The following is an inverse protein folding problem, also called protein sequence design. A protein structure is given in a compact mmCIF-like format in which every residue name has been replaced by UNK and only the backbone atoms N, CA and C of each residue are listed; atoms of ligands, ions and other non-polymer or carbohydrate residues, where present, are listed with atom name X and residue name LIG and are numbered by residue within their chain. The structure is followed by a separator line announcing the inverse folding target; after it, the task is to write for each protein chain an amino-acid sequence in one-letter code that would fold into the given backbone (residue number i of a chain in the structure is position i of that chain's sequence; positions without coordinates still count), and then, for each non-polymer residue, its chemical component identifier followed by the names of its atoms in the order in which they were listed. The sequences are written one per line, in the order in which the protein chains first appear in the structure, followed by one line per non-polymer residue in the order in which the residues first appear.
data_IF_155144392056
#
_entry.id   IF_155144392056
#
_cell.length_a   1.000
_cell.length_b   1.000
_cell.length_c   1.000
_cell.angle_alpha   90.00
_cell.angle_beta   90.00
_cell.angle_gamma   90.00
#
_symmetry.space_group_name_H-M   'P 1'
#
loop_
_entity.id
_entity.type
_entity.pdbx_description
1 polymer ?
#
# COMPACT_ATOMS: atom_id res chain seq x y z
N UNK A 1 -43.66 57.27 2.94
CA UNK A 1 -43.73 56.24 2.95
C UNK A 1 -42.76 55.27 2.17
N UNK A 2 -41.72 54.85 3.11
CA UNK A 2 -40.38 54.26 2.94
C UNK A 2 -40.47 52.92 2.55
N UNK A 3 -39.75 52.17 1.17
CA UNK A 3 -39.39 50.74 1.33
C UNK A 3 -38.25 50.85 0.80
N UNK A 4 -37.26 49.94 1.64
CA UNK A 4 -35.99 49.78 0.75
C UNK A 4 -35.82 48.42 0.34
N UNK A 5 -34.35 49.20 -1.13
CA UNK A 5 -34.13 47.91 -2.15
C UNK A 5 -33.04 47.15 -1.30
N UNK A 6 -33.23 45.34 -1.13
CA UNK A 6 -31.80 44.76 -0.62
C UNK A 6 -30.81 44.64 -1.69
N UNK A 7 -29.69 45.40 -1.35
CA UNK A 7 -28.38 45.20 -1.81
C UNK A 7 -28.44 44.01 -1.05
N UNK A 8 -27.55 43.11 -2.06
CA UNK A 8 -26.38 41.85 -1.58
C UNK A 8 -27.02 40.56 -2.46
N UNK A 9 -26.26 40.54 -3.63
CA UNK A 9 -25.88 38.98 -4.00
C UNK A 9 -24.85 38.85 -4.67
N UNK A 10 -23.33 39.63 -4.01
CA UNK A 10 -22.40 39.27 -5.00
C UNK A 10 -21.80 37.43 -4.57
N UNK A 11 -22.38 36.92 -5.45
CA UNK A 11 -22.22 35.34 -5.75
C UNK A 11 -20.30 35.28 -6.13
N UNK A 12 -19.56 35.62 -5.17
CA UNK A 12 -18.10 35.18 -5.86
C UNK A 12 -17.73 33.81 -5.63
N UNK A 13 -17.69 33.82 -7.10
CA UNK A 13 -17.36 32.05 -8.09
C UNK A 13 -16.15 32.39 -7.49
N UNK A 14 -15.74 31.22 -6.36
CA UNK A 14 -14.52 30.96 -5.97
C UNK A 14 -14.44 29.67 -6.65
N UNK A 15 -13.62 29.01 -7.31
CA UNK A 15 -13.70 27.59 -7.53
C UNK A 15 -12.86 26.96 -6.56
N UNK A 16 -14.34 26.07 -6.19
CA UNK A 16 -13.77 24.97 -5.68
C UNK A 16 -12.68 23.81 -5.95
N UNK A 17 -11.73 24.09 -5.63
CA UNK A 17 -10.36 23.03 -5.92
C UNK A 17 -10.95 22.05 -5.19
N UNK A 18 -11.47 20.87 -5.68
CA UNK A 18 -11.17 19.90 -5.31
C UNK A 18 -10.16 19.03 -5.32
N UNK A 19 -9.41 18.94 -4.13
CA UNK A 19 -8.72 18.21 -4.01
C UNK A 19 -8.61 16.36 -4.53
N UNK A 20 -8.47 16.14 -5.11
CA UNK A 20 -8.75 14.44 -5.07
C UNK A 20 -7.91 14.00 -3.94
N UNK A 21 -8.40 13.52 -3.06
CA UNK A 21 -7.49 12.80 -2.29
C UNK A 21 -7.55 10.94 -2.82
N UNK A 22 -6.69 10.80 -3.25
CA UNK A 22 -6.36 9.11 -4.01
C UNK A 22 -6.52 8.81 -2.35
N UNK A 23 -8.14 7.86 -2.08
CA UNK A 23 -7.91 6.89 -1.22
C UNK A 23 -7.07 5.62 -1.28
N UNK A 24 -5.92 5.87 -0.25
CA UNK A 24 -5.14 4.03 -0.46
C UNK A 24 -5.68 3.47 -0.42
N UNK A 25 -5.99 2.36 -1.03
CA UNK A 25 -6.49 0.89 -1.34
C UNK A 25 -6.11 -0.02 0.03
N UNK A 26 -7.14 -0.62 1.20
CA UNK A 26 -6.48 -1.25 2.29
C UNK A 26 -5.36 -2.42 1.66
N UNK A 27 -5.83 -2.47 0.42
CA UNK A 27 -4.68 -3.39 -0.30
C UNK A 27 -3.07 -2.92 -0.27
N UNK A 28 -3.19 -1.75 -0.95
CA UNK A 28 -1.82 -0.97 -0.81
C UNK A 28 -1.39 -0.45 0.36
N UNK A 29 -2.26 -0.58 1.51
CA UNK A 29 -1.75 -0.08 2.92
C UNK A 29 -0.77 -1.47 3.63
N UNK A 30 -1.44 -2.91 3.64
CA UNK A 30 -1.41 -3.84 3.85
C UNK A 30 0.43 -4.21 2.97
N UNK A 31 0.16 -4.35 1.94
CA UNK A 31 1.33 -4.50 0.90
C UNK A 31 2.58 -3.64 1.39
N UNK A 32 2.12 -2.26 1.67
CA UNK A 32 3.69 -1.92 2.30
C UNK A 32 3.62 -1.95 3.55
N UNK A 33 3.08 -1.99 4.16
CA UNK A 33 3.44 -3.07 5.36
C UNK A 33 4.44 -4.03 5.40
N UNK A 34 4.39 -5.35 5.07
CA UNK A 34 4.75 -6.64 4.65
C UNK A 34 5.35 -6.10 4.30
N UNK A 35 6.00 -5.24 2.90
CA UNK A 35 7.55 -4.66 2.54
C UNK A 35 8.19 -4.32 3.38
N UNK A 36 7.62 -3.16 4.52
CA UNK A 36 8.17 -2.53 5.11
C UNK A 36 9.35 -3.59 6.25
N UNK A 37 8.18 -4.45 6.37
CA UNK A 37 8.23 -5.69 7.42
C UNK A 37 9.96 -6.67 6.74
N UNK A 38 9.47 -6.42 6.02
CA UNK A 38 10.65 -7.48 5.03
C UNK A 38 11.77 -7.20 4.72
N UNK A 39 12.10 -5.30 4.65
CA UNK A 39 13.42 -5.02 4.01
C UNK A 39 14.36 -4.77 5.45
N UNK A 40 13.04 -4.59 6.62
CA UNK A 40 13.63 -4.69 8.19
C UNK A 40 14.55 -5.74 8.59
N UNK A 41 14.05 -6.92 8.05
CA UNK A 41 14.92 -8.49 7.94
C UNK A 41 16.21 -8.48 6.99
N UNK A 42 15.97 -8.46 5.76
CA UNK A 42 16.66 -8.16 4.51
C UNK A 42 18.41 -7.25 5.23
N UNK A 43 18.20 -6.15 6.07
CA UNK A 43 18.80 -5.19 5.72
C UNK A 43 19.71 -5.88 7.41
N UNK A 44 18.98 -6.96 8.10
CA UNK A 44 19.97 -7.91 8.61
C UNK A 44 20.87 -9.13 8.10
N UNK A 45 20.03 -9.63 7.02
CA UNK A 45 20.38 -10.78 6.81
C UNK A 45 21.05 -10.89 5.36
N UNK A 46 20.16 -10.40 5.09
CA UNK A 46 20.49 -10.30 2.79
C UNK A 46 21.11 -8.76 2.83
N UNK A 47 22.50 -8.17 2.52
CA UNK A 47 22.76 -6.74 2.15
C UNK A 47 22.57 -6.12 0.90
N UNK A 48 22.13 -7.65 -0.02
CA UNK A 48 22.48 -7.59 -1.71
C UNK A 48 20.70 -7.27 -2.05
N UNK A 49 20.07 -8.11 -1.75
CA UNK A 49 18.97 -8.14 -1.63
C UNK A 49 17.98 -6.58 -1.20
N UNK A 50 18.39 -6.80 0.00
CA UNK A 50 17.98 -5.17 0.82
C UNK A 50 18.07 -4.03 -0.13
N UNK A 51 19.66 -3.81 -1.06
CA UNK A 51 20.43 -2.93 -1.66
C UNK A 51 19.44 -2.93 -2.94
N UNK A 52 18.49 -3.92 -3.65
CA UNK A 52 17.63 -3.78 -4.80
C UNK A 52 16.56 -3.21 -4.25
N UNK A 53 16.30 -3.65 -3.07
CA UNK A 53 14.44 -3.66 -2.63
C UNK A 53 14.11 -2.60 -1.74
N UNK A 54 15.08 -1.68 -1.49
CA UNK A 54 14.63 -0.89 -0.32
C UNK A 54 14.47 0.83 -1.02
N UNK A 55 14.18 0.63 -2.43
CA UNK A 55 13.32 1.91 -3.11
C UNK A 55 12.07 1.19 -3.90
N UNK A 56 12.09 0.18 -3.51
CA UNK A 56 10.42 -0.65 -3.92
C UNK A 56 9.25 0.15 -3.49
N UNK A 57 8.52 -0.25 -4.07
CA UNK A 57 6.91 0.10 -3.62
C UNK A 57 5.78 -1.16 -3.75
N UNK A 58 4.95 -1.39 -3.36
CA UNK A 58 3.79 -2.36 -4.04
C UNK A 58 3.27 -1.71 -5.23
N UNK A 59 3.22 -2.39 -5.78
CA UNK A 59 2.16 -1.43 -6.97
C UNK A 59 0.76 -1.90 -6.38
N UNK A 60 -0.28 -0.84 -6.62
CA UNK A 60 -2.01 -1.11 -5.65
C UNK A 60 -2.80 -1.99 -6.85
N UNK A 61 -2.43 -1.36 -7.81
CA UNK A 61 -3.37 -2.67 -8.55
C UNK A 61 -3.09 -3.75 -8.97
N UNK A 62 -1.99 -4.62 -8.41
CA UNK A 62 -1.47 -5.87 -8.26
C UNK A 62 -1.64 -6.57 -6.71
N UNK A 63 -2.16 -5.57 -6.27
CA UNK A 63 -2.25 -5.92 -4.35
C UNK A 63 -3.48 -6.94 -4.20
N UNK A 64 -3.09 -8.30 -3.76
CA UNK A 64 -4.04 -9.38 -3.46
C UNK A 64 -4.24 -9.30 -1.90
N UNK A 65 -5.49 -9.38 -1.57
CA UNK A 65 -5.84 -9.76 -0.28
C UNK A 65 -6.02 -11.05 0.08
N UNK A 66 -5.65 -12.19 0.59
CA UNK A 66 -6.79 -13.57 0.73
C UNK A 66 -6.60 -13.34 2.34
N UNK A 67 -8.08 -13.41 2.94
CA UNK A 67 -8.40 -14.21 4.21
C UNK A 67 -8.42 -15.24 4.39
N UNK A 68 -8.30 -16.22 5.57
CA UNK A 68 -8.60 -17.64 6.00
C UNK A 68 -8.60 -17.46 7.06
N UNK A 69 -10.30 -18.60 7.36
CA UNK A 69 -10.38 -18.15 8.29
C UNK A 69 -10.36 -20.17 9.10
N UNK A 70 -9.41 -20.34 8.51
CA UNK A 70 -9.00 -21.60 8.88
C UNK A 70 -7.63 -22.04 8.67
N UNK A 71 -6.60 -22.97 9.11
CA UNK A 71 -5.32 -23.33 9.33
C UNK A 71 -4.95 -23.51 7.78
N UNK A 72 -3.62 -22.44 7.22
CA UNK A 72 -2.36 -23.08 5.85
C UNK A 72 -1.77 -23.96 6.41
N UNK A 73 -2.47 -25.70 5.95
CA UNK A 73 -1.73 -26.43 6.85
C UNK A 73 -1.78 -26.90 8.06
N UNK A 74 -0.87 -26.62 8.71
CA UNK A 74 -0.63 -27.02 10.42
C UNK A 74 -0.35 -25.74 11.15
N UNK A 75 -0.29 -24.33 10.28
CA UNK A 75 0.23 -23.13 11.08
C UNK A 75 -1.57 -22.06 10.71
N UNK A 76 -1.41 -21.84 11.67
CA UNK A 76 -2.78 -20.42 11.59
C UNK A 76 -2.28 -19.17 11.01
N UNK A 77 -2.32 -19.28 9.89
CA UNK A 77 -2.53 -17.74 8.87
C UNK A 77 -3.68 -16.61 8.74
N UNK A 78 -4.01 -15.63 9.16
CA UNK A 78 -5.40 -15.11 9.20
C UNK A 78 -5.34 -14.63 7.50
N UNK A 79 -4.39 -13.88 6.74
CA UNK A 79 -4.19 -13.30 5.67
C UNK A 79 -2.66 -13.75 4.59
N UNK A 80 -3.30 -13.89 3.71
CA UNK A 80 -2.02 -13.86 2.39
C UNK A 80 -2.16 -12.57 2.08
N UNK A 81 -1.13 -11.75 1.41
CA UNK A 81 -0.75 -10.73 0.52
C UNK A 81 -0.25 -10.54 -0.11
N UNK A 82 -0.51 -10.56 -1.49
CA UNK A 82 0.23 -10.81 -2.54
C UNK A 82 0.44 -9.43 -3.16
N UNK A 83 1.40 -8.91 -3.99
CA UNK A 83 1.87 -7.54 -4.65
C UNK A 83 3.31 -7.82 -5.62
N UNK A 84 2.74 -7.07 -6.76
CA UNK A 84 4.52 -6.59 -7.34
C UNK A 84 4.93 -5.53 -6.79
N UNK A 85 5.86 -5.93 -6.91
CA UNK A 85 7.44 -4.22 -6.52
C UNK A 85 7.85 -3.56 -7.82
N UNK A 86 7.78 -1.77 -7.63
CA UNK A 86 8.33 -1.69 -8.79
C UNK A 86 9.53 -0.50 -7.73
N UNK A 87 10.79 -0.62 -8.52
CA UNK A 87 11.33 -0.10 -7.79
C UNK A 87 12.05 1.63 -8.48
N UNK A 88 12.51 2.38 -8.24
CA UNK A 88 12.78 3.80 -8.81
C UNK A 88 13.21 3.35 -10.40
N UNK A 89 14.28 2.43 -10.11
CA UNK A 89 15.14 2.03 -11.29
C UNK A 89 14.43 1.06 -12.42
N UNK A 90 13.18 0.65 -12.37
CA UNK A 90 12.19 -0.09 -13.54
C UNK A 90 12.56 -1.48 -13.03
N UNK A 91 13.35 -1.62 -11.95
CA UNK A 91 13.36 -2.75 -11.56
C UNK A 91 12.01 -3.68 -11.24
N UNK A 92 11.88 -4.98 -11.10
CA UNK A 92 10.19 -5.38 -10.72
C UNK A 92 10.68 -6.49 -9.81
N UNK A 93 9.72 -7.08 -9.07
CA UNK A 93 9.61 -8.35 -8.26
C UNK A 93 8.52 -8.41 -7.68
N UNK A 94 7.81 -9.44 -6.93
CA UNK A 94 6.81 -9.67 -6.96
C UNK A 94 7.51 -10.08 -5.33
N UNK A 95 5.97 -10.23 -4.15
CA UNK A 95 6.53 -10.30 -2.75
C UNK A 95 4.88 -11.36 -2.48
N UNK A 96 5.17 -12.25 -0.97
CA UNK A 96 4.27 -13.05 -0.74
C UNK A 96 4.56 -13.02 0.71
N UNK A 97 3.18 -12.27 1.55
CA UNK A 97 3.10 -12.17 2.85
C UNK A 97 2.23 -12.66 3.88
N UNK A 98 2.75 -13.52 4.55
CA UNK A 98 1.91 -14.06 5.47
C UNK A 98 1.79 -13.40 6.91
N UNK A 99 0.48 -13.24 6.90
CA UNK A 99 0.26 -12.44 8.26
C UNK A 99 -0.84 -13.16 9.50
N UNK A 100 -0.69 -12.73 10.35
CA UNK A 100 -1.95 -12.78 11.37
C UNK A 100 -2.21 -11.64 12.41
N UNK A 101 -3.62 -11.64 12.38
CA UNK A 101 -4.35 -10.31 12.96
C UNK A 101 -3.48 -8.88 12.23
N UNK A 102 -3.64 -9.25 11.04
CA UNK A 102 -2.90 -7.85 10.48
C UNK A 102 -1.55 -7.65 11.01
N UNK A 103 -1.15 -8.93 11.71
CA UNK A 103 0.83 -8.70 11.70
C UNK A 103 1.81 -9.39 10.67
N UNK A 104 2.64 -9.09 10.05
CA UNK A 104 3.60 -9.37 9.00
C UNK A 104 4.41 -10.25 9.78
N UNK A 105 4.00 -11.85 9.45
CA UNK A 105 4.73 -12.94 10.44
C UNK A 105 5.74 -13.47 9.98
N UNK A 106 5.60 -13.70 8.11
CA UNK A 106 6.65 -14.22 7.24
C UNK A 106 6.53 -12.98 5.73
N UNK A 107 7.79 -12.77 5.57
CA UNK A 107 7.30 -12.23 3.58
C UNK A 107 8.30 -12.59 2.81
N UNK A 108 8.13 -13.67 1.38
CA UNK A 108 9.26 -14.04 0.93
C UNK A 108 9.34 -13.21 -0.44
N UNK A 109 10.33 -12.93 -1.20
CA UNK A 109 10.51 -11.47 -2.23
C UNK A 109 10.89 -12.78 -3.35
N UNK A 110 10.38 -12.67 -4.57
CA UNK A 110 10.39 -13.39 -5.78
C UNK A 110 10.47 -12.62 -6.81
N UNK A 111 10.71 -13.21 -7.97
CA UNK A 111 10.91 -12.39 -9.28
C UNK A 111 11.10 -11.39 -9.63
N UNK A 112 12.58 -11.34 -8.86
CA UNK A 112 13.74 -9.88 -8.62
C UNK A 112 14.28 -9.83 -9.46
N UNK A 113 14.15 -9.46 -10.40
CA UNK A 113 15.13 -8.76 -11.24
C UNK A 113 16.73 -8.64 -11.03
N UNK A 114 17.76 -9.88 -12.18
CA UNK A 114 19.08 -10.03 -11.45
C UNK A 114 19.72 -8.81 -11.92
#
# INVERSE_FOLDING_TARGET
MNIILPLSCLIALAPTLTLANKDVSQEQVMAQRCLTFGLNKLKADDQGLYAKLQTARPNASTAVIERFDENIGSQHVATRVTASLETKQGATGEMMCLLENDKPLFVYFYSVDE
#
